data_IF_009267166047
#
_entry.id   IF_009267166047
#
_cell.length_a   1.000
_cell.length_b   1.000
_cell.length_c   1.000
_cell.angle_alpha   90.00
_cell.angle_beta   90.00
_cell.angle_gamma   90.00
#
_symmetry.space_group_name_H-M   'P 1'
#
loop_
_entity.id
_entity.type
_entity.pdbx_description
1 polymer ?
#
# COMPACT_ATOMS: atom_id res chain seq x y z
N UNK A 1 -18.01 15.12 -12.94
CA UNK A 1 -17.54 14.66 -13.93
C UNK A 1 -17.42 13.17 -14.14
N UNK A 2 -16.26 12.74 -13.47
CA UNK A 2 -15.82 11.40 -13.70
C UNK A 2 -16.86 10.32 -13.52
N UNK A 3 -17.57 11.17 -11.91
CA UNK A 3 -18.55 9.94 -11.33
C UNK A 3 -20.04 9.72 -12.56
N UNK A 4 -20.31 9.92 -13.37
CA UNK A 4 -21.50 10.03 -14.03
C UNK A 4 -21.35 9.86 -15.12
N UNK A 5 -20.31 9.12 -15.96
CA UNK A 5 -19.70 9.16 -17.61
C UNK A 5 -18.37 7.68 -17.86
N UNK A 6 -19.04 6.80 -17.43
CA UNK A 6 -18.34 5.62 -18.07
C UNK A 6 -17.79 5.95 -19.31
N UNK A 7 -16.23 5.66 -19.32
CA UNK A 7 -15.35 6.35 -20.12
C UNK A 7 -14.77 8.12 -19.77
N UNK A 8 -15.10 8.77 -18.83
CA UNK A 8 -14.56 9.81 -18.57
C UNK A 8 -13.23 9.05 -17.29
N UNK A 9 -13.15 7.99 -17.33
CA UNK A 9 -11.79 7.33 -16.66
C UNK A 9 -10.53 7.24 -17.64
N UNK A 10 -9.17 7.34 -16.76
CA UNK A 10 -8.04 7.20 -17.76
C UNK A 10 -7.63 5.95 -17.56
N UNK A 11 -7.07 5.25 -18.78
CA UNK A 11 -6.44 3.95 -19.31
C UNK A 11 -5.22 4.08 -18.37
N UNK A 12 -4.50 3.29 -17.25
CA UNK A 12 -3.58 2.70 -17.10
C UNK A 12 -2.88 1.44 -17.63
N UNK A 13 -1.99 1.39 -17.96
CA UNK A 13 -1.34 -0.14 -18.09
C UNK A 13 -2.43 -0.83 -16.92
N UNK A 14 -2.17 -0.54 -15.66
CA UNK A 14 -1.94 -1.17 -14.12
C UNK A 14 -4.05 -1.67 -14.19
N UNK A 15 -4.65 -0.56 -14.81
CA UNK A 15 -6.09 -0.52 -14.69
C UNK A 15 -7.03 0.20 -15.16
N UNK A 16 -7.63 -0.09 -15.79
CA UNK A 16 -9.04 0.78 -16.53
C UNK A 16 -9.73 1.35 -15.71
N UNK A 17 -9.45 1.70 -14.74
CA UNK A 17 -10.68 2.58 -13.71
C UNK A 17 -9.43 3.38 -13.03
N UNK A 18 -8.53 4.00 -13.55
CA UNK A 18 -7.93 5.10 -13.30
C UNK A 18 -8.79 6.57 -12.83
N UNK A 19 -8.76 7.09 -11.46
CA UNK A 19 -9.13 8.29 -11.37
C UNK A 19 -8.66 9.29 -10.93
N UNK A 20 -9.02 10.80 -10.66
CA UNK A 20 -8.13 11.76 -9.32
C UNK A 20 -8.46 10.88 -8.03
N UNK A 21 -8.01 11.01 -6.78
CA UNK A 21 -8.32 10.43 -5.77
C UNK A 21 -8.81 11.09 -5.00
N UNK A 22 -9.19 12.76 -4.98
CA UNK A 22 -10.02 13.40 -4.35
C UNK A 22 -11.55 13.19 -4.61
N UNK A 23 -12.01 12.54 -5.69
CA UNK A 23 -13.31 11.96 -6.15
C UNK A 23 -13.33 10.66 -5.36
N UNK A 24 -12.17 9.80 -5.56
CA UNK A 24 -12.47 8.56 -4.63
C UNK A 24 -12.68 9.19 -3.06
N UNK A 25 -11.81 9.80 -2.26
CA UNK A 25 -12.10 10.69 -1.18
C UNK A 25 -13.82 11.14 -0.57
N UNK A 26 -13.74 11.91 -2.29
CA UNK A 26 -15.76 12.42 -2.05
C UNK A 26 -16.60 11.04 -1.85
N UNK A 27 -16.09 10.25 -2.72
CA UNK A 27 -17.31 8.90 -2.55
C UNK A 27 -17.07 8.43 -1.29
N UNK A 28 -16.12 8.11 -0.78
CA UNK A 28 -16.46 7.68 0.58
C UNK A 28 -17.30 8.52 1.54
N UNK A 29 -16.68 9.83 1.83
CA UNK A 29 -17.39 10.68 2.31
C UNK A 29 -18.57 10.87 2.00
N UNK A 30 -19.61 10.45 1.15
CA UNK A 30 -20.61 10.75 1.01
C UNK A 30 -21.33 9.67 1.12
N UNK A 31 -20.90 8.28 1.14
CA UNK A 31 -21.09 6.83 1.85
C UNK A 31 -21.56 7.09 2.83
N UNK A 32 -20.30 7.42 3.91
CA UNK A 32 -20.10 7.90 5.45
C UNK A 32 -21.65 8.55 5.66
N UNK A 33 -21.93 9.54 5.17
CA UNK A 33 -23.17 10.66 5.69
C UNK A 33 -24.66 10.00 5.41
N UNK A 34 -24.49 9.11 4.32
CA UNK A 34 -25.65 8.52 3.92
C UNK A 34 -25.81 7.17 4.97
N UNK A 35 -24.77 6.75 5.83
CA UNK A 35 -25.36 5.87 6.84
C UNK A 35 -25.23 5.86 8.49
N UNK A 36 -26.78 6.44 8.51
CA UNK A 36 -27.53 6.66 9.89
C UNK A 36 -26.15 5.64 11.24
N UNK A 37 -26.38 4.61 10.71
CA UNK A 37 -25.78 4.04 11.87
C UNK A 37 -24.22 3.90 11.53
N UNK A 38 -23.53 4.39 10.91
CA UNK A 38 -22.52 4.57 11.16
C UNK A 38 -21.78 5.97 11.75
N UNK A 39 -21.34 5.84 13.14
CA UNK A 39 -19.97 7.18 13.92
C UNK A 39 -18.51 7.17 12.95
N UNK A 40 -17.95 7.95 12.53
CA UNK A 40 -16.69 8.10 11.67
C UNK A 40 -16.12 9.02 12.61
N UNK A 41 -15.16 8.68 13.25
CA UNK A 41 -14.07 9.14 14.29
C UNK A 41 -12.84 9.47 13.66
N UNK A 42 -12.47 10.36 13.08
CA UNK A 42 -10.87 10.51 12.50
C UNK A 42 -9.94 10.89 13.23
N UNK A 43 -8.64 11.03 12.82
CA UNK A 43 -7.44 11.70 13.25
C UNK A 43 -7.32 10.74 15.38
N UNK A 44 -7.48 9.69 15.09
CA UNK A 44 -7.40 8.11 16.60
C UNK A 44 -6.66 7.39 16.06
N UNK A 45 -5.59 7.29 17.02
CA UNK A 45 -4.95 5.92 17.11
C UNK A 45 -5.07 5.35 18.56
N UNK A 46 -5.35 4.12 17.62
CA UNK A 46 -5.25 2.93 19.22
C UNK A 46 -3.78 2.81 19.61
N UNK A 47 -4.49 2.50 21.13
CA UNK A 47 -3.26 2.73 21.97
C UNK A 47 -3.27 1.17 22.70
N UNK A 48 -4.44 0.64 22.77
CA UNK A 48 -5.11 -0.93 23.64
C UNK A 48 -5.97 -1.05 23.09
N UNK A 49 -5.76 -2.77 23.31
CA UNK A 49 -7.09 -3.75 23.11
C UNK A 49 -6.91 -4.34 24.32
N UNK A 50 -8.36 -4.20 24.44
CA UNK A 50 -8.94 -4.42 25.90
C UNK A 50 -9.61 -5.91 25.49
N UNK A 51 -8.71 -6.89 26.42
CA UNK A 51 -9.44 -8.25 26.66
C UNK A 51 -9.81 -8.92 27.59
N UNK A 52 -11.10 -9.41 27.94
CA UNK A 52 -10.88 -10.91 28.78
C UNK A 52 -11.16 -12.24 28.53
N UNK A 53 -9.82 -12.75 28.93
CA UNK A 53 -9.51 -13.91 28.57
C UNK A 53 -9.24 -13.99 26.62
N UNK A 54 -9.70 -14.67 26.47
CA UNK A 54 -9.61 -14.84 24.60
C UNK A 54 -10.84 -14.20 23.60
N UNK A 55 -11.39 -13.57 24.52
CA UNK A 55 -12.03 -12.46 23.86
C UNK A 55 -11.90 -10.42 23.90
N UNK A 56 -11.99 -10.41 22.51
CA UNK A 56 -11.48 -8.78 22.65
C UNK A 56 -12.81 -7.59 22.82
N UNK A 57 -12.76 -7.24 24.31
CA UNK A 57 -13.68 -6.38 24.42
C UNK A 57 -14.19 -4.59 24.51
N UNK A 58 -12.95 -4.41 23.32
CA UNK A 58 -12.65 -3.26 23.40
C UNK A 58 -11.26 -2.56 23.18
N UNK A 59 -11.62 -1.22 22.78
CA UNK A 59 -10.38 -0.33 22.28
C UNK A 59 -10.18 0.84 22.68
N UNK A 60 -9.10 1.18 23.32
CA UNK A 60 -8.47 2.32 23.83
C UNK A 60 -7.96 3.40 23.35
N UNK A 61 -8.85 4.43 22.82
CA UNK A 61 -7.15 5.70 22.66
C UNK A 61 -7.28 6.52 23.26
N UNK A 62 -6.45 7.59 23.03
CA UNK A 62 -6.43 8.67 24.22
C UNK A 62 -7.18 9.28 24.88
N UNK A 63 -8.43 9.51 24.62
CA UNK A 63 -9.39 10.58 24.96
C UNK A 63 -10.45 9.51 25.29
N UNK A 64 -10.92 8.34 24.77
CA UNK A 64 -11.77 7.45 24.61
C UNK A 64 -11.38 6.22 25.14
N UNK A 65 -12.82 5.33 25.20
CA UNK A 65 -12.34 3.87 25.06
C UNK A 65 -13.99 3.49 24.24
N UNK A 66 -13.57 2.49 23.37
CA UNK A 66 -14.92 1.84 22.37
C UNK A 66 -14.59 0.35 22.81
N UNK A 67 -15.87 0.18 23.58
CA UNK A 67 -16.62 -0.96 24.00
C UNK A 67 -17.40 -1.79 23.05
N UNK A 68 -16.78 -3.19 22.20
CA UNK A 68 -17.41 -3.53 21.35
C UNK A 68 -17.46 -5.04 21.45
N UNK A 69 -18.84 -5.80 20.52
CA UNK A 69 -18.83 -6.75 20.66
C UNK A 69 -18.19 -7.28 19.22
N UNK A 70 -18.20 -7.05 18.56
CA UNK A 70 -17.06 -7.31 17.77
C UNK A 70 -16.05 -6.13 17.25
N UNK A 71 -14.70 -6.50 17.64
CA UNK A 71 -13.77 -5.52 16.76
C UNK A 71 -13.00 -5.99 14.77
N UNK A 72 -12.83 -5.04 14.24
CA UNK A 72 -12.35 -5.29 13.07
C UNK A 72 -11.10 -4.81 12.67
N UNK A 73 -9.96 -5.43 12.43
CA UNK A 73 -8.81 -4.16 12.23
C UNK A 73 -8.82 -4.50 11.18
N UNK A 74 -8.93 -3.14 10.43
CA UNK A 74 -8.52 -2.54 9.19
C UNK A 74 -7.02 -1.39 9.01
N UNK A 75 -6.39 -1.82 10.03
CA UNK A 75 -4.76 -1.05 9.53
C UNK A 75 -3.88 -1.50 8.78
N UNK A 76 -3.42 -0.93 8.12
CA UNK A 76 -2.39 -0.68 7.03
C UNK A 76 -1.54 -1.92 7.66
N UNK A 77 -0.80 -2.19 8.82
CA UNK A 77 0.05 -2.89 9.41
C UNK A 77 -0.23 -4.11 10.18
N UNK A 78 -1.60 -4.41 10.78
CA UNK A 78 -2.36 -4.90 11.94
C UNK A 78 -2.07 -4.64 13.08
N UNK A 79 -2.37 -3.20 13.54
CA UNK A 79 -1.54 -2.77 14.64
C UNK A 79 -2.35 -3.24 15.65
N UNK A 80 -3.83 -4.21 15.90
CA UNK A 80 -4.76 -3.96 16.80
C UNK A 80 -4.45 -5.29 16.96
N UNK A 81 -3.74 -6.29 16.29
CA UNK A 81 -3.22 -7.89 16.42
C UNK A 81 -1.51 -7.58 17.62
N UNK A 82 -1.23 -6.32 17.21
CA UNK A 82 0.11 -6.24 17.94
C UNK A 82 -0.71 -5.42 19.75
N UNK A 83 -1.28 -5.09 19.55
CA UNK A 83 -1.85 -4.18 20.69
C UNK A 83 -2.34 -4.82 21.44
N UNK A 84 -3.00 -6.13 21.34
CA UNK A 84 -3.84 -6.81 21.71
C UNK A 84 -2.86 -8.13 22.28
N UNK A 85 -1.32 -8.54 21.94
CA UNK A 85 -0.82 -9.74 22.11
C UNK A 85 -1.23 -11.24 21.30
N UNK A 86 -2.14 -10.93 19.95
CA UNK A 86 -2.25 -11.42 19.46
C UNK A 86 -1.60 -12.63 18.51
N UNK A 87 -1.14 -14.05 18.80
CA UNK A 87 -0.44 -14.54 17.74
C UNK A 87 -0.82 -13.88 16.06
N UNK A 88 0.60 -13.73 15.91
CA UNK A 88 1.22 -12.88 14.83
C UNK A 88 2.11 -13.63 14.07
N UNK A 89 2.33 -13.65 12.64
CA UNK A 89 3.14 -14.03 11.86
C UNK A 89 3.69 -12.81 11.05
N UNK A 90 4.76 -12.72 10.67
CA UNK A 90 5.24 -11.25 10.02
C UNK A 90 6.60 -11.43 8.80
N UNK A 91 6.58 -11.59 7.78
CA UNK A 91 7.77 -11.82 6.61
C UNK A 91 7.76 -12.87 6.03
N UNK A 92 8.52 -13.48 5.66
CA UNK A 92 9.04 -14.77 5.00
C UNK A 92 8.46 -15.98 5.63
N UNK A 93 8.10 -16.89 5.36
CA UNK A 93 7.67 -18.72 5.83
C UNK A 93 8.10 -19.48 5.36
N UNK A 94 9.22 -20.34 5.81
CA UNK A 94 9.82 -21.37 4.54
C UNK A 94 8.77 -22.58 3.79
N UNK A 95 9.26 -22.83 3.19
CA UNK A 95 8.15 -23.98 2.37
C UNK A 95 8.25 -25.59 3.59
N UNK A 96 8.79 -25.41 4.49
CA UNK A 96 8.98 -26.73 5.97
C UNK A 96 7.16 -26.15 6.20
N UNK A 97 7.02 -25.26 6.52
CA UNK A 97 6.30 -24.42 6.95
C UNK A 97 4.56 -24.89 6.90
N UNK A 98 4.82 -24.66 5.46
CA UNK A 98 2.95 -24.74 4.74
C UNK A 98 3.40 -25.80 3.66
N UNK A 99 4.79 -26.16 3.16
CA UNK A 99 4.71 -27.28 1.55
C UNK A 99 4.47 -25.90 1.02
N UNK A 100 4.31 -24.81 0.46
CA UNK A 100 3.94 -23.65 -0.49
C UNK A 100 5.47 -23.46 -1.30
N UNK A 101 5.51 -24.59 -2.93
CA UNK A 101 6.52 -24.23 -3.43
C UNK A 101 7.26 -23.60 -3.83
N UNK A 102 6.83 -21.97 -3.72
CA UNK A 102 7.24 -20.97 -4.19
C UNK A 102 8.02 -20.52 -2.73
N UNK A 103 7.41 -20.90 -2.12
CA UNK A 103 8.36 -20.25 -0.69
C UNK A 103 10.09 -21.35 -0.04
N UNK A 104 10.96 -20.15 0.01
CA UNK A 104 12.19 -20.28 0.43
C UNK A 104 12.45 -21.79 1.02
N UNK A 105 13.48 -23.00 1.36
CA UNK A 105 13.61 -23.43 1.81
C UNK A 105 14.61 -23.53 3.03
N UNK A 106 15.30 -22.20 2.95
CA UNK A 106 16.36 -21.36 4.42
C UNK A 106 15.89 -20.12 3.62
N UNK A 107 16.25 -19.66 5.22
CA UNK A 107 16.66 -17.89 4.88
C UNK A 107 17.41 -17.42 4.56
N UNK A 108 17.61 -16.76 3.78
CA UNK A 108 19.21 -16.66 2.81
C UNK A 108 19.08 -14.65 2.70
N UNK A 109 20.03 -14.29 1.48
CA UNK A 109 20.54 -12.78 1.45
C UNK A 109 18.78 -11.85 1.45
N UNK A 110 18.56 -12.31 0.34
CA UNK A 110 17.38 -12.11 -0.14
C UNK A 110 15.93 -11.92 0.85
N UNK A 111 16.08 -12.91 1.90
CA UNK A 111 14.92 -12.76 2.30
C UNK A 111 15.27 -12.16 4.03
N UNK A 112 16.74 -11.71 4.04
CA UNK A 112 16.94 -10.54 4.89
C UNK A 112 17.34 -9.15 4.79
N UNK A 113 17.57 -9.09 3.29
CA UNK A 113 17.28 -7.70 2.72
C UNK A 113 16.10 -7.31 2.17
N UNK A 114 14.94 -8.58 1.97
CA UNK A 114 13.42 -7.61 1.86
C UNK A 114 12.44 -8.73 2.96
N UNK A 115 12.61 -8.49 3.73
CA UNK A 115 11.86 -9.39 5.33
C UNK A 115 10.49 -9.18 5.05
N UNK A 116 9.81 -7.84 4.05
CA UNK A 116 8.03 -8.11 3.49
C UNK A 116 8.47 -7.27 2.17
N UNK A 117 7.49 -7.75 1.40
CA UNK A 117 7.45 -6.50 0.31
C UNK A 117 7.60 -5.06 0.61
N UNK A 118 8.63 -4.44 -0.26
CA UNK A 118 8.89 -3.28 -0.22
C UNK A 118 7.48 -2.31 -0.20
N UNK A 119 7.67 -1.09 0.97
CA UNK A 119 6.01 -0.36 0.69
C UNK A 119 6.61 0.65 -0.17
N UNK A 120 5.82 1.24 -0.71
CA UNK A 120 5.77 2.76 -1.76
C UNK A 120 5.72 4.04 -1.44
N UNK A 121 6.20 5.34 -0.92
CA UNK A 121 5.44 6.45 -1.18
C UNK A 121 4.80 6.81 -2.13
N UNK A 122 3.98 6.41 -2.67
CA UNK A 122 3.27 7.08 -3.90
C UNK A 122 3.17 8.91 -3.92
N UNK A 123 3.85 8.53 -5.01
CA UNK A 123 3.89 10.20 -5.78
C UNK A 123 3.16 10.44 -6.99
N UNK A 124 2.12 11.80 -7.26
CA UNK A 124 1.69 12.26 -8.30
C UNK A 124 2.49 12.79 -8.98
N UNK A 125 2.89 13.00 -10.57
CA UNK A 125 3.53 13.85 -11.57
C UNK A 125 2.73 14.34 -12.67
N UNK A 126 3.17 15.68 -13.20
CA UNK A 126 1.74 15.72 -14.26
C UNK A 126 2.98 16.11 -15.24
N UNK A 127 2.51 16.16 -16.48
CA UNK A 127 2.67 16.66 -17.87
C UNK A 127 2.07 18.23 -17.83
N UNK A 128 3.60 18.96 -17.79
CA UNK A 128 2.92 20.65 -18.04
C UNK A 128 2.78 20.90 -19.28
N UNK A 129 2.96 20.22 -20.63
CA UNK A 129 3.35 19.92 -21.82
C UNK A 129 4.10 21.35 -21.86
N UNK A 130 3.99 22.24 -22.54
CA UNK A 130 5.22 23.23 -23.50
C UNK A 130 5.28 23.79 -21.90
N UNK A 131 4.91 23.91 -20.80
CA UNK A 131 5.15 24.75 -19.88
C UNK A 131 6.22 24.20 -18.96
N UNK A 132 7.13 25.35 -18.20
CA UNK A 132 8.09 24.65 -17.28
C UNK A 132 7.52 24.06 -15.97
N UNK A 133 7.51 23.10 -15.57
CA UNK A 133 7.12 22.42 -13.90
C UNK A 133 8.53 23.01 -12.73
N UNK A 134 7.87 23.40 -11.79
CA UNK A 134 8.53 24.04 -10.88
C UNK A 134 9.79 22.82 -10.59
N UNK A 135 11.23 23.01 -10.69
CA UNK A 135 12.08 21.86 -10.01
C UNK A 135 12.08 21.57 -8.82
N UNK A 136 11.89 19.94 -8.39
CA UNK A 136 12.24 19.22 -7.97
C UNK A 136 13.88 18.96 -6.87
N UNK A 137 13.38 19.55 -5.93
CA UNK A 137 14.86 19.24 -5.16
C UNK A 137 14.79 17.83 -4.52
N UNK A 138 16.25 17.62 -4.36
CA UNK A 138 16.50 16.10 -4.07
C UNK A 138 16.11 15.60 -2.33
N UNK A 139 15.87 15.19 -1.77
CA UNK A 139 16.20 14.95 -0.71
C UNK A 139 17.59 14.15 0.02
N UNK A 140 17.49 14.68 0.92
CA UNK A 140 19.10 13.46 1.24
C UNK A 140 19.05 12.28 0.97
N UNK A 141 20.93 11.96 0.68
CA UNK A 141 20.98 10.87 0.09
C UNK A 141 20.67 10.56 -1.07
N UNK A 142 20.26 11.44 -1.88
CA UNK A 142 20.19 11.38 -3.34
C UNK A 142 21.15 10.77 -4.13
N UNK A 143 21.05 9.33 -4.96
CA UNK A 143 22.42 8.80 -5.08
C UNK A 143 21.38 8.25 -6.49
N UNK A 144 21.56 8.71 -7.80
CA UNK A 144 20.72 8.08 -8.97
C UNK A 144 21.19 6.58 -9.20
N UNK A 145 22.08 6.34 -9.28
CA UNK A 145 22.30 4.78 -9.49
C UNK A 145 21.28 3.91 -8.53
N UNK A 146 20.95 4.28 -7.63
CA UNK A 146 19.66 3.87 -7.59
C UNK A 146 18.15 3.20 -8.31
N UNK A 147 18.18 4.39 -9.48
CA UNK A 147 17.25 4.31 -10.57
C UNK A 147 17.52 4.54 -11.67
N UNK A 148 19.00 3.43 -12.27
CA UNK A 148 19.46 3.28 -13.13
C UNK A 148 18.95 1.96 -13.49
N UNK A 149 18.01 2.25 -15.14
CA UNK A 149 17.42 1.16 -15.59
C UNK A 149 15.81 0.73 -15.24
N UNK A 150 15.19 1.78 -14.37
CA UNK A 150 14.24 1.86 -14.00
C UNK A 150 12.95 1.85 -15.08
N UNK A 151 13.31 2.09 -16.33
CA UNK A 151 12.44 1.87 -17.56
C UNK A 151 13.34 1.20 -18.67
N UNK A 152 14.56 0.76 -18.26
CA UNK A 152 14.82 0.42 -19.72
C UNK A 152 14.33 -1.32 -20.21
N UNK A 153 13.51 -2.18 -19.56
CA UNK A 153 12.91 -3.03 -20.10
C UNK A 153 11.76 -2.55 -20.36
N UNK A 154 10.84 -1.55 -20.49
CA UNK A 154 9.66 -1.30 -20.80
C UNK A 154 9.39 0.04 -21.80
N UNK A 155 10.61 1.12 -21.75
CA UNK A 155 10.87 2.09 -22.45
C UNK A 155 9.79 3.96 -21.55
N UNK A 156 10.15 4.69 -21.50
CA UNK A 156 9.68 5.60 -20.89
C UNK A 156 8.13 6.07 -21.01
N UNK A 157 7.73 5.70 -22.21
CA UNK A 157 6.24 6.09 -22.23
C UNK A 157 5.51 5.10 -21.74
N UNK A 158 5.81 3.87 -21.66
CA UNK A 158 4.80 2.75 -21.04
C UNK A 158 5.14 2.75 -19.79
N UNK A 159 6.22 2.86 -19.32
CA UNK A 159 6.33 3.72 -17.62
C UNK A 159 5.61 4.72 -17.17
N UNK A 160 5.93 5.87 -18.36
CA UNK A 160 4.76 7.23 -17.43
C UNK A 160 3.23 7.00 -17.82
N UNK A 161 2.87 5.42 -18.56
CA UNK A 161 1.39 5.37 -18.56
C UNK A 161 0.95 4.11 -17.48
N UNK A 162 2.18 3.81 -16.95
CA UNK A 162 2.08 2.80 -15.63
C UNK A 162 0.85 3.23 -14.67
N UNK A 163 0.58 4.54 -13.96
CA UNK A 163 -0.02 4.67 -13.48
C UNK A 163 -0.76 6.52 -13.81
N UNK A 164 -1.33 6.21 -15.03
CA UNK A 164 -1.95 7.12 -15.55
C UNK A 164 -3.07 7.44 -14.80
N UNK A 165 -3.38 9.21 -15.30
CA UNK A 165 -4.47 9.01 -14.14
C UNK A 165 -5.14 10.93 -14.96
N UNK A 166 -6.65 10.85 -15.01
CA UNK A 166 -7.25 11.73 -15.82
C UNK A 166 -6.57 13.42 -15.36
N UNK A 167 -6.31 14.30 -16.75
CA UNK A 167 -5.26 15.67 -16.59
C UNK A 167 -4.19 15.25 -16.57
N UNK A 168 -3.81 14.53 -17.72
CA UNK A 168 -2.08 14.68 -17.70
C UNK A 168 -1.20 14.16 -16.46
N UNK A 169 -1.35 13.52 -15.53
CA UNK A 169 -1.29 13.41 -14.53
C UNK A 169 -1.16 11.94 -14.61
N UNK A 170 -0.17 11.25 -13.69
CA UNK A 170 0.56 10.06 -13.50
C UNK A 170 1.02 9.50 -11.96
N UNK A 171 0.61 8.56 -11.48
CA UNK A 171 0.56 8.02 -9.93
C UNK A 171 2.17 7.16 -10.52
N UNK A 172 3.29 7.15 -9.49
CA UNK A 172 4.37 6.94 -9.64
C UNK A 172 4.38 5.69 -8.67
N UNK A 173 4.15 4.44 -8.56
CA UNK A 173 4.80 3.38 -7.94
C UNK A 173 5.10 1.98 -8.64
N UNK A 174 6.23 2.32 -8.69
CA UNK A 174 7.51 1.74 -9.81
C UNK A 174 8.27 1.18 -8.60
N UNK A 175 7.81 -0.87 -8.77
CA UNK A 175 8.87 -1.62 -8.35
C UNK A 175 10.29 -1.68 -8.73
N UNK A 176 10.55 -1.71 -10.02
CA UNK A 176 12.22 -2.09 -10.95
C UNK A 176 12.82 -0.82 -10.89
N UNK A 177 14.04 -0.70 -10.44
CA UNK A 177 15.17 0.53 -9.81
C UNK A 177 14.03 1.91 -9.83
N UNK A 178 12.92 1.75 -8.42
CA UNK A 178 11.88 2.79 -8.67
C UNK A 178 11.67 3.52 -7.40
N UNK A 179 10.97 3.73 -6.64
CA UNK A 179 10.23 3.85 -5.36
C UNK A 179 10.17 3.14 -4.55
N UNK A 180 10.25 1.94 -4.58
CA UNK A 180 9.95 1.15 -3.47
C UNK A 180 10.72 0.84 -2.38
N UNK A 181 10.69 0.77 -1.13
CA UNK A 181 12.05 1.20 -0.16
C UNK A 181 11.98 0.31 0.10
N UNK A 182 12.63 -0.18 1.30
CA UNK A 182 12.49 -1.80 1.75
C UNK A 182 13.59 -1.94 2.80
N UNK A 183 14.80 -0.69 2.90
CA UNK A 183 16.20 -1.00 3.66
C UNK A 183 15.75 -0.99 5.48
N UNK A 184 15.65 -2.43 5.80
CA UNK A 184 15.37 -2.31 7.18
C UNK A 184 13.85 -2.56 7.67
N UNK A 185 13.39 -2.91 6.72
CA UNK A 185 11.55 -3.00 6.47
C UNK A 185 11.17 -3.64 8.01
N UNK A 186 11.85 -4.42 8.48
CA UNK A 186 11.26 -4.98 10.11
C UNK A 186 11.28 -3.66 11.43
N UNK A 187 11.70 -2.50 10.99
CA UNK A 187 11.27 -1.56 11.42
C UNK A 187 10.22 -0.73 11.36
N UNK A 188 9.33 -1.49 10.84
CA UNK A 188 7.78 -0.94 10.53
C UNK A 188 6.82 -1.83 11.70
N UNK A 189 7.56 -2.56 12.63
CA UNK A 189 7.70 -3.45 13.84
C UNK A 189 6.93 -2.96 14.70
N UNK A 190 8.54 -1.63 14.99
CA UNK A 190 8.74 -1.49 15.86
C UNK A 190 7.73 0.38 16.35
N UNK A 191 7.63 -0.01 17.49
CA UNK A 191 6.94 1.75 18.00
C UNK A 191 7.75 2.57 18.32
N UNK A 192 7.33 4.24 17.48
CA UNK A 192 8.16 5.03 17.56
C UNK A 192 9.15 5.51 17.08
N UNK A 193 10.77 5.96 17.47
CA UNK A 193 11.45 6.10 16.78
C UNK A 193 11.72 5.63 15.12
N UNK A 194 12.31 4.23 15.14
CA UNK A 194 12.90 3.83 14.20
C UNK A 194 11.63 3.53 13.12
N UNK A 195 10.21 3.52 13.39
CA UNK A 195 8.95 3.30 12.33
C UNK A 195 9.22 4.78 12.34
N UNK A 196 9.23 6.10 12.17
CA UNK A 196 9.37 7.30 11.90
C UNK A 196 10.18 7.37 11.01
N UNK A 197 11.50 6.65 11.31
CA UNK A 197 12.41 7.38 10.34
C UNK A 197 12.60 6.28 8.92
N UNK A 198 11.96 5.06 9.43
CA UNK A 198 11.78 4.28 7.52
C UNK A 198 10.78 4.54 7.38
N UNK A 199 9.45 5.59 7.67
CA UNK A 199 8.51 5.77 6.97
C UNK A 199 9.46 7.47 6.18
N UNK A 200 9.94 8.32 6.83
CA UNK A 200 10.30 9.34 6.50
C UNK A 200 11.65 8.87 5.18
N UNK A 201 12.11 7.94 5.58
CA UNK A 201 12.97 7.76 4.64
C UNK A 201 12.50 6.92 3.15
N UNK A 202 11.43 6.25 3.61
CA UNK A 202 10.57 5.84 2.22
C UNK A 202 10.21 7.07 1.17
N UNK A 203 9.65 7.90 2.11
CA UNK A 203 9.20 9.37 1.56
C UNK A 203 10.53 10.20 0.86
N UNK A 204 11.69 9.98 1.31
CA UNK A 204 12.90 10.57 0.94
C UNK A 204 13.00 10.01 -0.46
N UNK A 205 13.17 8.46 -0.50
CA UNK A 205 13.27 7.48 -1.63
C UNK A 205 12.22 8.13 -2.94
N UNK A 206 11.28 8.09 -2.46
CA UNK A 206 10.22 8.56 -3.66
C UNK A 206 10.51 9.65 -4.04
N UNK A 207 10.79 11.01 -3.14
CA UNK A 207 11.19 12.09 -4.00
C UNK A 207 11.89 12.33 -4.42
N UNK A 208 13.57 11.82 -3.94
CA UNK A 208 14.74 11.14 -5.22
C UNK A 208 14.13 10.68 -6.17
N UNK A 209 13.28 9.78 -6.54
CA UNK A 209 12.99 8.98 -7.78
C UNK A 209 12.40 10.43 -8.15
N UNK A 210 11.51 11.17 -8.33
CA UNK A 210 10.56 12.26 -8.97
C UNK A 210 11.50 12.95 -9.27
N UNK A 211 12.72 13.56 -8.78
CA UNK A 211 13.63 14.46 -9.34
C UNK A 211 14.38 13.47 -9.85
N UNK A 212 14.89 12.80 -10.03
CA UNK A 212 15.43 11.63 -11.00
C UNK A 212 14.37 11.75 -12.25
N UNK A 213 13.32 11.15 -12.02
CA UNK A 213 12.16 11.42 -13.58
C UNK A 213 12.13 12.92 -14.01
N UNK A 214 12.53 13.96 -13.29
CA UNK A 214 12.55 15.29 -13.80
C UNK A 214 14.24 15.56 -14.51
N UNK A 215 14.77 14.56 -14.05
CA UNK A 215 16.24 15.23 -14.47
C UNK A 215 16.57 14.19 -15.93
N UNK A 216 15.88 13.12 -15.83
CA UNK A 216 16.01 12.00 -16.94
C UNK A 216 14.56 13.26 -18.47
N UNK A 217 13.70 13.04 -18.09
CA UNK A 217 12.43 13.73 -18.48
C UNK A 217 12.53 15.05 -19.23
N UNK A 218 13.08 16.07 -18.32
CA UNK A 218 13.21 17.19 -18.44
C UNK A 218 12.00 18.22 -17.65
N UNK A 219 11.77 19.34 -17.19
CA UNK A 219 11.04 20.28 -16.40
C UNK A 219 9.77 20.00 -16.91
N UNK A 220 9.53 19.46 -18.22
CA UNK A 220 8.06 19.05 -18.72
C UNK A 220 7.65 18.55 -17.77
N UNK A 221 8.04 17.41 -16.79
CA UNK A 221 7.39 16.85 -15.85
C UNK A 221 7.86 17.55 -14.20
N UNK A 222 6.73 17.44 -13.51
CA UNK A 222 6.82 17.91 -12.14
C UNK A 222 6.00 17.49 -11.36
N UNK A 223 6.09 17.82 -10.19
CA UNK A 223 5.21 17.29 -9.33
C UNK A 223 3.58 17.97 -9.74
N UNK A 224 2.25 16.96 -9.47
CA UNK A 224 0.75 17.15 -9.55
C UNK A 224 0.49 18.28 -8.21
N UNK A 225 0.50 19.67 -8.11
CA UNK A 225 -0.15 19.84 -7.34
C UNK A 225 -1.61 19.63 -6.48
N UNK A 226 -1.56 19.91 -5.39
CA UNK A 226 -2.93 19.65 -4.79
C UNK A 226 -4.29 19.22 -4.97
N UNK A 227 -2.93 17.59 -5.01
CA UNK A 227 -3.90 16.50 -4.78
C UNK A 227 -4.19 16.00 -3.52
N UNK A 228 -3.26 15.77 -2.66
CA UNK A 228 -3.37 15.70 -1.38
C UNK A 228 -3.70 16.74 -0.28
N UNK A 229 -4.01 16.76 0.74
CA UNK A 229 -4.12 17.83 1.58
C UNK A 229 -2.37 18.41 2.26
N UNK A 230 -2.73 19.57 2.83
CA UNK A 230 -0.97 20.36 2.67
C UNK A 230 -0.55 19.87 3.84
N UNK A 231 0.76 19.28 3.92
CA UNK A 231 1.72 19.48 3.12
C UNK A 231 1.78 18.49 2.09
N UNK A 232 1.32 17.47 1.92
CA UNK A 232 1.66 16.34 1.05
C UNK A 232 1.77 17.02 -0.73
N UNK A 233 0.61 17.71 -1.07
CA UNK A 233 0.30 17.92 -1.79
C UNK A 233 0.27 16.94 -3.58
N UNK A 234 1.43 16.68 -3.69
CA UNK A 234 1.48 15.94 -4.20
C UNK A 234 1.75 14.22 -4.30
N UNK A 235 2.06 14.09 -2.75
CA UNK A 235 3.02 12.88 -2.17
C UNK A 235 1.41 12.07 -1.39
N UNK A 236 1.02 10.80 -1.55
CA UNK A 236 -0.06 10.74 -0.66
C UNK A 236 0.00 10.58 0.71
N UNK A 237 -0.91 10.42 1.63
CA UNK A 237 -0.83 10.91 3.01
C UNK A 237 0.31 9.50 3.76
N UNK A 238 0.55 8.71 2.98
CA UNK A 238 1.20 7.76 3.71
C UNK A 238 1.49 6.47 2.71
N UNK A 239 2.66 6.15 3.21
CA UNK A 239 2.98 4.91 2.27
C UNK A 239 2.40 3.91 1.64
N UNK A 240 1.92 3.06 0.69
CA UNK A 240 1.16 2.06 0.30
C UNK A 240 2.07 0.46 1.19
N UNK A 241 1.32 -0.14 1.89
CA UNK A 241 1.62 -1.06 2.42
C UNK A 241 1.38 -2.32 1.61
N UNK A 242 1.66 -3.28 1.58
CA UNK A 242 1.60 -4.46 0.38
C UNK A 242 1.76 -5.69 1.68
N UNK A 243 2.18 -5.74 2.31
CA UNK A 243 2.83 -6.58 3.17
C UNK A 243 2.38 -6.46 5.13
N UNK A 244 1.48 -6.97 5.73
CA UNK A 244 1.53 -6.47 7.55
C UNK A 244 1.92 -7.83 7.74
N UNK A 245 1.57 -7.39 9.51
CA UNK A 245 0.92 -8.49 10.20
C UNK A 245 0.04 -9.64 9.88
N UNK A 246 0.27 -11.01 9.77
CA UNK A 246 -0.79 -11.85 9.58
C UNK A 246 -1.24 -12.37 10.76
N UNK A 247 -2.54 -12.50 10.82
CA UNK A 247 -3.44 -13.35 12.31
C UNK A 247 -3.14 -15.31 11.60
N UNK A 248 -2.71 -15.54 12.74
CA UNK A 248 -2.46 -16.68 13.00
C UNK A 248 -3.83 -17.17 13.35
N UNK A 249 -4.55 -17.91 12.21
CA UNK A 249 -6.15 -18.69 11.79
C UNK A 249 -5.92 -19.72 12.48
N UNK A 250 -7.25 -20.35 12.60
CA UNK A 250 -7.64 -21.32 12.60
C UNK A 250 -7.58 -22.25 11.44
N UNK A 251 -7.14 -21.63 10.31
CA UNK A 251 -6.86 -22.25 8.91
C UNK A 251 -6.31 -21.22 8.53
N UNK A 252 -5.06 -21.58 7.28
CA UNK A 252 -4.01 -20.85 6.93
C UNK A 252 -4.18 -20.90 4.77
N UNK A 253 -4.62 -20.09 4.33
CA UNK A 253 -4.90 -20.13 3.01
C UNK A 253 -2.97 -20.50 2.16
N UNK A 254 -2.91 -21.05 1.54
CA UNK A 254 -1.63 -21.51 0.83
C UNK A 254 -1.57 -21.24 -0.50
N UNK A 255 -0.24 -20.95 -0.93
CA UNK A 255 -0.32 -21.08 -2.39
C UNK A 255 -0.66 -21.77 -3.03
N UNK A 256 -0.76 -23.18 -2.95
CA UNK A 256 -1.75 -24.25 -3.14
C UNK A 256 -2.95 -23.88 -2.99
N UNK A 257 -3.63 -23.34 -2.70
CA UNK A 257 -5.13 -23.41 -2.54
C UNK A 257 -5.54 -22.37 -3.20
N UNK A 258 -4.67 -21.53 -4.03
CA UNK A 258 -5.18 -20.47 -4.84
C UNK A 258 -4.70 -20.76 -6.50
N UNK A 259 -3.21 -21.48 -6.35
CA UNK A 259 -2.83 -22.32 -7.76
C UNK A 259 -3.71 -23.07 -8.13
N UNK A 260 -4.14 -23.34 -9.06
CA UNK A 260 -5.26 -24.47 -10.02
C UNK A 260 -4.26 -25.12 -10.13
N UNK A 261 -4.10 -26.41 -9.50
CA UNK A 261 -3.03 -27.64 -10.17
C UNK A 261 -3.92 -27.92 -11.56
N UNK A 262 -3.40 -27.82 -12.68
CA UNK A 262 -4.11 -28.50 -13.92
C UNK A 262 -4.60 -29.76 -13.95
N UNK A 263 -4.92 -30.27 -12.95
CA UNK A 263 -5.47 -31.73 -12.98
C UNK A 263 -6.02 -32.38 -11.71
N UNK A 264 -6.40 -31.01 -10.38
CA UNK A 264 -7.07 -31.71 -9.37
C UNK A 264 -8.64 -31.15 -9.41
N UNK A 265 -9.68 -32.62 -9.25
CA UNK A 265 -11.19 -32.24 -9.31
C UNK A 265 -11.72 -31.56 -8.12
N UNK A 266 -10.40 -31.43 -7.31
CA UNK A 266 -11.28 -30.47 -6.21
C UNK A 266 -11.01 -28.37 -6.20
N UNK A 267 -10.76 -28.51 -7.29
CA UNK A 267 -10.97 -27.12 -7.86
C UNK A 267 -12.34 -26.46 -7.96
N UNK A 268 -13.19 -27.03 -7.74
CA UNK A 268 -14.47 -26.64 -7.50
C UNK A 268 -15.00 -25.99 -6.41
N UNK A 269 -14.66 -27.15 -5.17
CA UNK A 269 -14.69 -26.89 -3.66
C UNK A 269 -14.12 -25.60 -3.07
N UNK A 270 -13.40 -25.26 -3.81
CA UNK A 270 -11.76 -24.43 -3.71
C UNK A 270 -12.42 -23.42 -3.94
N UNK A 271 -12.61 -22.77 -5.39
CA UNK A 271 -13.18 -22.03 -5.84
C UNK A 271 -14.16 -20.70 -4.74
N UNK A 272 -15.69 -22.49 -4.84
CA UNK A 272 -16.65 -21.40 -3.90
C UNK A 272 -16.33 -21.69 -2.50
N UNK A 273 -15.37 -21.97 -1.80
CA UNK A 273 -14.96 -21.63 -0.38
C UNK A 273 -14.34 -20.57 -0.82
N UNK A 274 -13.05 -20.05 -1.27
CA UNK A 274 -12.62 -18.43 -1.52
C UNK A 274 -13.52 -17.62 -2.27
N UNK A 275 -14.62 -17.49 -2.60
CA UNK A 275 -15.54 -16.67 -3.04
C UNK A 275 -16.70 -16.38 -1.87
N UNK A 276 -17.08 -17.72 -1.43
CA UNK A 276 -18.03 -17.62 -0.05
C UNK A 276 -16.98 -16.89 1.31
N UNK A 277 -15.66 -16.80 1.16
CA UNK A 277 -14.83 -16.43 1.83
C UNK A 277 -14.96 -14.70 1.59
N UNK A 278 -14.84 -14.62 0.51
CA UNK A 278 -14.64 -12.73 0.50
C UNK A 278 -16.14 -12.06 0.71
N UNK A 279 -16.95 -12.52 0.37
CA UNK A 279 -18.20 -12.35 0.78
C UNK A 279 -18.64 -12.43 2.22
N UNK A 280 -17.62 -13.30 3.14
CA UNK A 280 -18.14 -13.08 4.77
C UNK A 280 -16.86 -12.23 5.33
N UNK A 281 -15.99 -11.36 3.95
CA UNK A 281 -14.62 -10.79 4.81
C UNK A 281 -14.82 -9.02 4.29
N UNK A 282 -15.74 -8.79 3.38
CA UNK A 282 -16.41 -7.32 2.93
C UNK A 282 -17.34 -6.85 4.20
#
# INVERSE_FOLDING_TARGET
>A
MQRRQPGGLDHSWVSFFSYDPRIGAEIFADWVRELPNLQWISQKVPLEVLRTEDCITGVRFADFTVNARITLDGTELGDLLALGEIPLRWGWELQSEWGEPSAPTNFNSLTQTYPVQAPTWVVVMQDFGENIAPEISPAPNYDPSQFTGAWDDYGPEKFLNYGRLPGRRFMINWPIAGNDYCQNANRLLDAGVKKHEFVRECFWHSQNFAHFIQTQFGRRYGLAGKLFPHPNSAFALHPYYRESRRLVGLTTVCEQDILSLANSKTTSLFHDAIADRKSTRL
#
